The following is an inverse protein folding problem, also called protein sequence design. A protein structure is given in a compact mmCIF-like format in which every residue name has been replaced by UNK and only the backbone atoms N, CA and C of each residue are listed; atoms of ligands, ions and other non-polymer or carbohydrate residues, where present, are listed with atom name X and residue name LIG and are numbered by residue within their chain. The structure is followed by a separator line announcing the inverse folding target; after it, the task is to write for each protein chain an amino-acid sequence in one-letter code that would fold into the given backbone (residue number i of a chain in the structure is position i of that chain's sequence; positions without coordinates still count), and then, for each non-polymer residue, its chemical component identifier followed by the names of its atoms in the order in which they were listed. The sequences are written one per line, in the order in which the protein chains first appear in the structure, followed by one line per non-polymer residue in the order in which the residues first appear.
data_IF_391023875798
#
_entry.id   IF_391023875798
#
_cell.length_a   1.000
_cell.length_b   1.000
_cell.length_c   1.000
_cell.angle_alpha   90.00
_cell.angle_beta   90.00
_cell.angle_gamma   90.00
#
_symmetry.space_group_name_H-M   'P 1'
#
loop_
_entity.id
_entity.type
_entity.pdbx_description
1 polymer ?
#
# COMPACT_ATOMS: atom_id res chain seq x y z
N UNK A 1 16.54 0.85 18.97
CA UNK A 1 17.56 1.18 18.23
C UNK A 1 17.20 1.69 16.81
N UNK A 2 15.96 1.31 16.33
CA UNK A 2 15.78 1.71 15.26
C UNK A 2 15.43 3.05 15.02
N UNK A 3 15.21 3.93 15.60
CA UNK A 3 14.93 5.56 15.36
C UNK A 3 15.97 6.28 15.15
N UNK A 4 17.71 5.71 16.21
CA UNK A 4 18.89 6.50 15.46
C UNK A 4 19.33 6.31 14.78
N UNK A 5 19.09 5.19 13.64
CA UNK A 5 20.07 4.75 12.38
C UNK A 5 18.94 5.79 10.99
N UNK A 6 17.49 6.05 11.36
CA UNK A 6 16.55 6.83 10.65
C UNK A 6 17.54 7.99 10.63
N UNK A 7 17.28 8.44 12.02
CA UNK A 7 17.89 9.97 12.01
C UNK A 7 19.50 9.77 11.43
N UNK A 8 20.23 8.51 11.59
CA UNK A 8 21.61 9.06 10.66
C UNK A 8 21.51 8.87 9.18
N UNK A 9 20.51 8.14 8.90
CA UNK A 9 20.08 8.34 7.07
C UNK A 9 19.56 9.67 6.62
N UNK A 10 19.28 10.13 7.72
CA UNK A 10 18.51 11.91 7.40
C UNK A 10 19.61 12.62 7.50
N UNK A 11 20.47 12.34 8.31
CA UNK A 11 21.84 13.64 8.70
C UNK A 11 21.13 14.73 9.65
N UNK A 12 20.18 14.23 10.50
CA UNK A 12 19.44 14.56 12.25
C UNK A 12 20.53 14.42 13.39
N UNK A 13 21.65 14.20 13.14
CA UNK A 13 22.87 13.93 14.00
C UNK A 13 24.31 14.11 13.42
N UNK A 14 25.06 14.58 14.51
CA UNK A 14 26.05 15.10 13.26
C UNK A 14 27.20 13.98 12.86
N UNK A 15 28.05 13.83 12.10
CA UNK A 15 28.62 12.68 11.38
C UNK A 15 29.42 12.14 12.13
N UNK A 16 30.39 11.98 13.45
CA UNK A 16 31.04 11.36 14.11
C UNK A 16 30.21 10.94 15.35
N UNK A 17 28.62 10.66 14.99
CA UNK A 17 28.11 9.75 16.19
C UNK A 17 27.54 8.30 15.25
N UNK A 18 28.22 7.97 14.72
CA UNK A 18 27.51 6.71 13.57
C UNK A 18 28.66 6.20 13.01
N UNK A 19 28.60 4.73 12.60
CA UNK A 19 28.94 4.31 11.22
C UNK A 19 28.19 4.15 10.37
N UNK A 20 29.24 5.01 9.21
CA UNK A 20 28.50 5.33 7.40
C UNK A 20 27.96 3.60 6.75
N UNK A 21 29.02 2.68 6.98
CA UNK A 21 28.37 1.35 6.56
C UNK A 21 27.24 0.45 7.04
N UNK A 22 27.34 0.71 8.60
CA UNK A 22 26.13 0.46 9.17
C UNK A 22 25.06 0.68 8.50
N UNK A 23 24.95 2.32 8.41
CA UNK A 23 24.14 3.45 8.24
C UNK A 23 23.54 3.02 6.94
N UNK A 24 24.45 3.36 5.84
CA UNK A 24 24.24 2.66 4.08
C UNK A 24 23.76 1.67 4.56
N UNK A 25 24.15 0.56 5.18
CA UNK A 25 23.73 -1.02 5.08
C UNK A 25 22.07 -0.87 5.23
N UNK A 26 21.93 -0.51 6.19
CA UNK A 26 20.67 -0.06 6.52
C UNK A 26 19.63 0.38 5.73
N UNK A 27 19.98 1.66 5.23
CA UNK A 27 18.75 2.16 4.25
C UNK A 27 18.58 1.54 3.00
N UNK A 28 19.70 0.77 2.17
CA UNK A 28 19.58 -0.78 1.33
C UNK A 28 18.43 -1.31 1.91
N UNK A 29 18.58 -2.08 3.46
CA UNK A 29 17.82 -2.83 3.72
C UNK A 29 16.17 -2.28 4.18
N UNK A 30 15.85 -1.06 4.41
CA UNK A 30 15.11 -0.34 4.22
C UNK A 30 14.46 -0.07 3.14
N UNK A 31 15.08 0.19 2.02
CA UNK A 31 14.60 0.32 0.76
C UNK A 31 13.85 -1.07 0.13
N UNK A 32 14.94 -2.01 0.34
CA UNK A 32 14.14 -3.18 -0.26
C UNK A 32 13.01 -3.88 0.97
N UNK A 33 12.44 -4.00 2.08
CA UNK A 33 11.68 -3.44 2.85
C UNK A 33 10.76 -2.96 2.40
N UNK A 34 10.54 -1.61 2.09
CA UNK A 34 9.60 -0.58 1.79
C UNK A 34 9.49 -1.33 0.10
N UNK A 35 10.29 -1.30 -0.55
CA UNK A 35 9.53 -2.15 -2.19
C UNK A 35 9.15 -3.16 -1.92
N UNK A 36 9.41 -4.40 -1.50
CA UNK A 36 8.51 -5.91 -0.87
C UNK A 36 7.20 -5.37 -0.48
N UNK A 37 7.19 -4.40 0.32
CA UNK A 37 5.83 -4.07 0.63
C UNK A 37 4.66 -3.11 -0.14
N UNK A 38 5.19 -2.60 -0.73
CA UNK A 38 5.08 -1.63 -1.68
C UNK A 38 5.42 -0.94 -2.76
N UNK A 39 5.47 -1.60 -4.16
CA UNK A 39 6.97 -1.69 -5.06
C UNK A 39 6.67 0.25 -5.30
N UNK A 40 5.45 0.43 -5.61
CA UNK A 40 5.08 1.99 -5.59
C UNK A 40 5.75 3.07 -5.27
N UNK A 41 6.12 2.94 -3.88
CA UNK A 41 6.52 3.85 -3.14
C UNK A 41 8.39 4.00 -2.67
N UNK A 42 9.15 2.78 -3.33
CA UNK A 42 10.72 2.57 -3.38
C UNK A 42 11.01 2.00 -4.96
N UNK A 43 11.40 2.56 -5.54
CA UNK A 43 11.98 2.32 -6.91
C UNK A 43 13.06 1.65 -6.76
N UNK A 44 13.36 0.31 -6.89
CA UNK A 44 14.95 -0.07 -6.54
C UNK A 44 15.69 -0.38 -7.73
N UNK A 45 14.80 -0.02 -8.83
CA UNK A 45 15.28 -0.07 -10.52
C UNK A 45 16.22 1.09 -10.29
N UNK A 46 16.31 2.01 -9.40
CA UNK A 46 17.48 3.31 -9.78
C UNK A 46 18.58 3.08 -9.02
N UNK A 47 18.87 2.07 -8.42
CA UNK A 47 20.27 1.40 -8.26
C UNK A 47 20.80 0.35 -9.31
N UNK A 48 19.85 -0.22 -9.83
CA UNK A 48 20.22 -1.05 -11.02
C UNK A 48 21.08 0.25 -12.03
N UNK A 49 20.16 0.93 -12.31
CA UNK A 49 20.62 2.41 -13.35
C UNK A 49 22.13 3.21 -12.73
N UNK A 50 22.41 3.47 -11.67
CA UNK A 50 23.22 4.60 -11.11
C UNK A 50 24.34 3.25 -11.10
N UNK A 51 24.10 2.16 -10.37
CA UNK A 51 25.23 2.08 -9.43
C UNK A 51 25.72 0.03 -10.56
N UNK A 52 24.38 -0.43 -11.21
CA UNK A 52 24.85 -1.50 -12.40
C UNK A 52 24.35 -2.73 -11.31
N UNK A 53 24.12 -2.63 -10.06
CA UNK A 53 23.50 -3.64 -9.31
C UNK A 53 22.36 -3.32 -8.53
N UNK A 54 21.17 -4.08 -8.35
CA UNK A 54 19.92 -4.23 -8.14
C UNK A 54 19.61 -4.31 -6.79
N UNK A 55 19.04 -4.01 -5.52
CA UNK A 55 19.28 -4.09 -4.05
C UNK A 55 18.55 -5.23 -3.63
N UNK A 56 17.52 -5.56 -4.83
CA UNK A 56 16.55 -6.94 -4.29
C UNK A 56 16.90 -8.41 -4.40
N UNK A 57 17.75 -8.64 -4.48
CA UNK A 57 19.06 -10.04 -4.54
C UNK A 57 19.64 -9.96 -3.26
N UNK A 58 20.44 -8.74 -2.47
CA UNK A 58 21.49 -9.17 -1.83
C UNK A 58 20.56 -8.20 -0.05
N UNK A 59 21.26 -8.36 0.81
CA UNK A 59 21.18 -7.57 2.24
C UNK A 59 22.05 -6.47 2.03
N UNK A 60 22.01 -5.36 2.93
CA UNK A 60 22.16 -4.36 2.93
C UNK A 60 23.70 -4.50 2.93
N UNK A 61 24.32 -5.29 3.59
CA UNK A 61 25.97 -5.87 4.03
C UNK A 61 26.41 -6.01 2.52
N UNK A 62 25.92 -6.82 2.15
CA UNK A 62 26.19 -7.75 0.58
C UNK A 62 26.30 -7.01 -0.50
N UNK A 63 25.11 -6.02 -0.24
CA UNK A 63 24.90 -5.14 -1.46
C UNK A 63 26.56 -3.96 -1.55
N UNK A 64 26.90 -3.54 -0.32
CA UNK A 64 27.65 -2.97 -0.07
C UNK A 64 29.47 -2.96 -0.44
N UNK A 65 29.33 -4.56 0.23
CA UNK A 65 30.63 -5.50 -0.40
C UNK A 65 30.79 -5.74 -1.75
N UNK A 66 29.60 -5.83 -2.28
CA UNK A 66 29.84 -6.23 -3.75
C UNK A 66 29.73 -4.80 -4.48
N UNK A 67 29.28 -3.82 -4.43
CA UNK A 67 29.48 -2.53 -4.74
C UNK A 67 30.60 -1.89 -4.68
N UNK A 68 31.37 -2.24 -3.45
CA UNK A 68 32.82 -2.02 -3.44
C UNK A 68 33.72 -2.55 -4.36
N UNK A 69 33.47 -3.98 -4.49
CA UNK A 69 34.39 -4.52 -5.20
C UNK A 69 34.52 -4.23 -6.67
N UNK A 70 33.31 -4.20 -7.44
CA UNK A 70 32.87 -3.83 -8.40
C UNK A 70 33.34 -2.40 -9.00
N UNK A 71 33.03 -1.12 -7.74
CA UNK A 71 33.39 0.19 -8.10
C UNK A 71 34.23 1.28 -7.29
N UNK A 72 35.06 0.62 -6.34
CA UNK A 72 34.86 1.40 -5.41
C UNK A 72 36.37 0.52 -4.52
N UNK A 73 37.32 -0.61 -5.35
CA UNK A 73 38.31 -1.37 -5.07
C UNK A 73 37.95 -2.12 -4.27
N UNK A 74 37.16 -2.49 -3.67
CA UNK A 74 36.75 -2.95 -2.32
C UNK A 74 36.67 -2.19 -1.02
N UNK A 75 36.97 -0.40 -0.72
CA UNK A 75 36.32 -0.27 0.02
C UNK A 75 34.99 0.61 -0.14
N UNK A 76 34.59 -0.72 1.49
CA UNK A 76 32.91 -0.14 1.43
C UNK A 76 32.45 0.93 2.30
N UNK A 77 33.28 1.25 3.01
CA UNK A 77 33.38 2.76 3.67
C UNK A 77 32.87 3.77 2.25
N UNK A 78 33.90 3.78 1.25
CA UNK A 78 33.86 4.52 -0.01
C UNK A 78 32.12 4.29 -0.98
N UNK A 79 31.87 3.37 -0.94
CA UNK A 79 30.61 2.63 -1.50
C UNK A 79 29.71 3.50 -0.68
N UNK A 80 29.39 3.30 0.42
CA UNK A 80 28.55 3.57 1.82
C UNK A 80 28.55 4.99 1.67
N UNK A 81 29.39 6.21 2.12
CA UNK A 81 29.39 7.72 1.52
C UNK A 81 29.04 8.11 0.28
N UNK A 82 28.84 7.10 -0.82
CA UNK A 82 29.02 7.59 -2.22
C UNK A 82 26.84 7.25 -2.11
N UNK A 83 26.44 6.14 -1.44
CA UNK A 83 25.03 6.04 -1.45
C UNK A 83 24.37 6.97 -0.74
N UNK A 84 24.70 7.18 0.81
CA UNK A 84 24.58 8.48 1.81
C UNK A 84 24.28 9.39 0.95
N UNK A 85 25.43 10.18 0.23
CA UNK A 85 25.30 10.91 -0.40
C UNK A 85 24.21 11.56 -1.71
N UNK A 86 24.19 10.33 -2.52
CA UNK A 86 23.48 9.97 -3.67
C UNK A 86 21.86 10.46 -2.86
N UNK A 87 21.44 9.18 -1.58
CA UNK A 87 20.50 9.77 -0.93
C UNK A 87 19.93 10.93 -0.69
N UNK A 88 20.89 11.64 0.31
CA UNK A 88 20.39 12.97 0.95
C UNK A 88 20.64 13.88 -0.51
N UNK A 89 21.31 13.59 -1.53
CA UNK A 89 20.79 15.14 -2.24
C UNK A 89 19.72 14.70 -3.41
N UNK A 90 18.95 13.77 -3.11
CA UNK A 90 17.91 12.86 -3.70
C UNK A 90 18.29 12.42 -5.17
N UNK A 91 19.42 12.23 -5.50
CA UNK A 91 19.64 11.28 -6.65
C UNK A 91 18.86 10.05 -7.01
N UNK A 92 18.48 9.07 -5.72
CA UNK A 92 18.27 7.95 -5.72
C UNK A 92 16.55 8.12 -6.39
N UNK A 93 15.85 9.15 -6.72
CA UNK A 93 14.69 9.49 -6.82
C UNK A 93 13.89 9.91 -5.53
N UNK A 94 12.28 10.11 -6.05
CA UNK A 94 11.41 10.44 -4.92
C UNK A 94 11.19 9.00 -3.78
N UNK A 95 12.14 8.59 -3.04
CA UNK A 95 12.71 7.51 -2.02
C UNK A 95 11.61 7.92 -1.06
N UNK A 96 10.65 7.23 -0.16
CA UNK A 96 10.42 7.57 1.28
C UNK A 96 10.48 6.37 1.97
N UNK A 97 11.55 6.60 2.99
CA UNK A 97 12.37 5.60 4.20
C UNK A 97 11.05 4.87 4.82
N UNK A 98 9.97 5.84 5.09
CA UNK A 98 8.68 5.48 5.81
C UNK A 98 7.64 5.54 5.54
N UNK A 99 7.22 4.67 4.37
CA UNK A 99 6.18 4.81 4.53
C UNK A 99 4.67 5.20 5.01
N UNK A 100 4.15 6.25 5.04
CA UNK A 100 3.64 7.07 5.64
C UNK A 100 2.83 6.13 6.65
N UNK A 101 2.49 6.66 8.10
CA UNK A 101 1.95 5.39 8.75
C UNK A 101 1.00 4.99 8.42
N UNK A 102 0.33 3.59 8.58
CA UNK A 102 -0.90 2.97 8.47
C UNK A 102 -1.84 3.90 9.26
N UNK A 103 -1.72 4.91 8.98
CA UNK A 103 -2.95 6.00 8.77
C UNK A 103 -4.12 5.36 7.72
N UNK A 104 -5.20 4.83 8.08
CA UNK A 104 -5.61 4.23 6.93
C UNK A 104 -6.18 4.54 5.60
N UNK A 105 -5.08 4.38 5.13
CA UNK A 105 -4.80 5.21 3.79
C UNK A 105 -6.05 4.68 2.97
N UNK A 106 -7.00 6.20 2.76
CA UNK A 106 -7.68 6.03 2.07
C UNK A 106 -8.97 5.17 2.60
N UNK A 107 -9.45 5.50 3.91
CA UNK A 107 -10.48 5.76 4.18
C UNK A 107 -11.87 4.96 3.26
N UNK A 108 -12.07 3.39 3.51
CA UNK A 108 -12.96 2.14 2.32
C UNK A 108 -13.40 2.28 1.40
N UNK A 109 -14.00 3.59 1.14
CA UNK A 109 -14.38 4.55 0.15
C UNK A 109 -13.62 4.85 -0.81
N UNK A 110 -12.58 5.41 -0.90
CA UNK A 110 -11.86 5.96 -1.68
C UNK A 110 -10.88 4.80 -2.03
N UNK A 111 -10.58 3.77 -1.62
CA UNK A 111 -9.99 2.45 -1.91
C UNK A 111 -11.15 1.78 -2.89
N UNK A 112 -12.25 1.62 -2.64
CA UNK A 112 -13.03 1.08 -3.14
C UNK A 112 -13.08 1.21 -4.69
N UNK A 113 -13.52 3.08 -4.77
CA UNK A 113 -13.43 3.11 -6.05
C UNK A 113 -11.95 3.86 -6.85
N UNK A 114 -10.95 3.24 -5.62
CA UNK A 114 -9.86 3.62 -7.03
C UNK A 114 -8.96 4.87 -6.84
N UNK A 115 -9.45 5.92 -6.59
CA UNK A 115 -9.01 7.16 -6.05
C UNK A 115 -8.36 7.45 -4.83
N UNK A 116 -7.87 8.97 -5.11
CA UNK A 116 -7.05 9.48 -3.84
C UNK A 116 -8.00 10.65 -3.52
N UNK A 117 -8.02 11.15 -1.98
CA UNK A 117 -8.26 11.59 -1.14
C UNK A 117 -8.62 13.17 -1.77
N UNK A 118 -7.66 13.33 -2.62
CA UNK A 118 -8.02 14.94 -3.75
C UNK A 118 -8.85 14.55 -4.86
N UNK A 119 -9.03 13.72 -5.11
CA UNK A 119 -9.98 13.34 -5.81
C UNK A 119 -11.18 14.34 -6.67
N UNK A 120 -11.30 14.81 -7.60
CA UNK A 120 -12.68 15.62 -7.82
C UNK A 120 -13.64 14.94 -8.54
N UNK A 121 -14.21 15.64 -8.59
CA UNK A 121 -15.89 14.89 -8.74
C UNK A 121 -15.63 14.29 -10.04
N UNK A 122 -14.94 14.76 -10.97
CA UNK A 122 -15.04 14.11 -12.49
C UNK A 122 -13.96 12.64 -12.11
N UNK A 123 -13.30 13.20 -11.24
CA UNK A 123 -11.93 11.37 -10.86
C UNK A 123 -13.35 10.24 -10.39
N UNK A 124 -14.05 10.86 -10.22
CA UNK A 124 -14.95 10.11 -8.67
C UNK A 124 -15.93 9.39 -10.14
N UNK A 125 -16.96 9.69 -10.82
CA UNK A 125 -17.52 9.71 -11.68
C UNK A 125 -17.15 8.82 -12.63
N UNK A 126 -15.42 9.21 -13.08
CA UNK A 126 -14.92 8.14 -14.06
C UNK A 126 -14.61 6.78 -12.84
N UNK A 127 -14.14 6.73 -11.92
CA UNK A 127 -14.33 5.41 -11.50
C UNK A 127 -15.47 4.76 -11.27
N UNK A 128 -16.56 5.34 -10.58
CA UNK A 128 -17.76 4.26 -10.66
C UNK A 128 -18.13 3.74 -12.00
N UNK A 129 -18.02 5.04 -12.27
CA UNK A 129 -17.83 4.13 -14.26
C UNK A 129 -16.91 2.65 -14.90
N UNK A 130 -15.93 3.45 -14.45
CA UNK A 130 -14.70 1.96 -14.68
C UNK A 130 -15.32 0.73 -13.77
N UNK A 131 -15.95 0.68 -12.40
CA UNK A 131 -16.19 -0.20 -11.56
C UNK A 131 -17.15 -0.71 -11.65
N UNK A 132 -18.18 -0.25 -12.18
CA UNK A 132 -19.97 -0.18 -12.46
C UNK A 132 -19.65 -1.25 -13.78
N UNK A 133 -18.57 -0.98 -14.83
CA UNK A 133 -19.06 -2.18 -16.16
C UNK A 133 -18.22 -3.88 -15.42
N UNK A 134 -17.33 -3.65 -14.51
CA UNK A 134 -16.28 -4.71 -14.07
C UNK A 134 -17.73 -5.56 -12.95
N UNK A 135 -18.37 -4.79 -12.08
CA UNK A 135 -18.97 -4.89 -11.12
C UNK A 135 -20.14 -5.37 -11.65
N UNK A 136 -21.12 -4.97 -12.24
CA UNK A 136 -22.34 -4.87 -12.56
C UNK A 136 -23.09 -6.54 -12.79
N UNK A 137 -24.12 -6.52 -11.93
CA UNK A 137 -25.19 -8.31 -11.80
C UNK A 137 -24.76 -8.98 -13.38
N UNK A 138 -25.20 -8.11 -13.98
CA UNK A 138 -25.25 -8.44 -15.94
C UNK A 138 -23.99 -8.80 -15.89
N UNK A 139 -22.76 -8.76 -15.42
CA UNK A 139 -21.46 -9.03 -15.80
C UNK A 139 -20.89 -9.97 -14.89
N UNK A 140 -21.62 -10.66 -14.09
CA UNK A 140 -21.07 -11.65 -13.29
C UNK A 140 -20.60 -11.35 -12.05
N UNK A 141 -20.81 -9.92 -12.00
CA UNK A 141 -20.30 -8.99 -10.32
C UNK A 141 -20.90 -9.42 -8.94
N UNK A 142 -20.05 -9.88 -8.04
CA UNK A 142 -21.12 -10.01 -6.92
C UNK A 142 -22.11 -8.71 -6.05
N UNK A 143 -23.51 -8.77 -6.06
CA UNK A 143 -23.86 -7.78 -5.91
C UNK A 143 -23.68 -7.14 -4.42
N UNK A 144 -23.49 -7.56 -3.45
CA UNK A 144 -22.53 -7.09 -1.96
C UNK A 144 -21.34 -6.16 -2.39
N UNK A 145 -20.69 -6.18 -3.86
CA UNK A 145 -19.56 -5.40 -3.66
C UNK A 145 -19.80 -4.60 -4.84
N UNK A 146 -20.92 -4.64 -5.47
CA UNK A 146 -21.51 -3.55 -6.44
C UNK A 146 -22.22 -2.72 -5.62
N UNK A 147 -22.60 -3.38 -4.55
CA UNK A 147 -23.62 -2.57 -3.63
C UNK A 147 -22.70 -1.54 -2.69
N UNK A 148 -21.67 -2.09 -2.46
CA UNK A 148 -20.56 -0.97 -1.91
C UNK A 148 -19.75 -0.04 -2.51
N UNK A 149 -19.35 -0.06 -3.93
CA UNK A 149 -18.97 0.69 -4.87
C UNK A 149 -20.30 1.40 -5.37
N UNK A 150 -21.08 1.27 -4.87
CA UNK A 150 -22.65 2.28 -5.49
C UNK A 150 -22.37 3.25 -3.60
N UNK A 151 -22.61 2.52 -2.84
CA UNK A 151 -22.39 3.55 -1.39
C UNK A 151 -21.01 4.24 -1.49
N UNK A 152 -19.70 3.58 -1.88
CA UNK A 152 -18.89 4.69 -1.64
C UNK A 152 -18.92 5.61 -2.61
N UNK A 153 -19.26 5.88 -3.75
CA UNK A 153 -19.85 6.93 -5.16
C UNK A 153 -20.89 7.55 -4.37
N UNK A 154 -22.03 7.17 -3.66
CA UNK A 154 -22.53 8.38 -3.17
C UNK A 154 -22.39 9.22 -2.11
N UNK A 155 -21.40 8.51 -0.78
CA UNK A 155 -20.82 9.21 -0.25
C UNK A 155 -19.79 10.07 -0.56
N UNK A 156 -19.16 10.41 -1.42
CA UNK A 156 -17.65 10.75 -1.81
C UNK A 156 -18.16 11.52 -2.87
N UNK A 157 -19.36 11.64 -3.58
CA UNK A 157 -19.92 12.24 -5.05
C UNK A 157 -20.54 13.56 -4.37
N UNK A 158 -20.88 13.70 -2.87
CA UNK A 158 -21.67 14.78 -2.20
C UNK A 158 -20.90 15.35 -1.37
N UNK A 159 -20.51 16.57 -1.45
CA UNK A 159 -19.46 17.36 -0.53
C UNK A 159 -19.73 17.46 0.79
N UNK A 160 -20.49 17.23 1.46
CA UNK A 160 -21.58 16.89 2.55
C UNK A 160 -21.50 16.06 3.27
N UNK A 161 -21.24 14.47 2.47
CA UNK A 161 -21.36 13.00 3.09
C UNK A 161 -19.68 13.07 3.18
N UNK A 162 -18.90 13.67 2.27
CA UNK A 162 -17.63 13.17 2.01
C UNK A 162 -16.94 14.40 3.26
N UNK A 163 -17.35 15.34 3.46
CA UNK A 163 -16.63 15.69 4.57
C UNK A 163 -16.79 14.66 6.12
N UNK A 164 -18.30 14.28 6.15
CA UNK A 164 -18.85 13.51 7.39
C UNK A 164 -17.79 12.73 7.38
N UNK A 165 -17.64 11.87 5.74
CA UNK A 165 -16.56 10.56 5.97
C UNK A 165 -15.36 10.97 6.24
N UNK A 166 -14.67 11.93 5.87
CA UNK A 166 -13.27 12.01 5.97
C UNK A 166 -13.09 12.73 7.76
N UNK A 167 -14.20 13.47 7.86
CA UNK A 167 -14.21 13.84 9.59
C UNK A 167 -14.52 12.50 10.81
N UNK A 168 -15.50 11.77 10.17
CA UNK A 168 -15.69 11.05 11.44
C UNK A 168 -16.35 9.44 10.97
N UNK A 169 -16.29 9.74 9.54
CA UNK A 169 -15.98 8.05 8.68
C UNK A 169 -17.74 7.74 8.74
N UNK A 170 -18.48 7.99 7.61
CA UNK A 170 -19.79 7.80 7.42
C UNK A 170 -19.93 6.77 6.67
N UNK A 171 -20.57 5.74 7.13
CA UNK A 171 -20.87 4.00 6.65
C UNK A 171 -22.47 3.90 6.56
N UNK A 172 -22.86 2.92 5.28
CA UNK A 172 -24.69 3.25 5.41
C UNK A 172 -24.58 1.46 6.24
N UNK A 173 -25.65 1.84 7.03
CA UNK A 173 -26.39 0.99 7.85
C UNK A 173 -27.49 0.08 7.28
N UNK A 174 -27.12 -0.96 6.90
CA UNK A 174 -28.27 -1.62 6.60
C UNK A 174 -29.60 -2.12 7.65
N UNK A 175 -29.06 -2.04 8.71
CA UNK A 175 -30.39 -2.27 9.65
C UNK A 175 -31.36 -1.11 9.86
N UNK A 176 -30.78 0.41 9.79
CA UNK A 176 -31.68 1.00 10.01
C UNK A 176 -32.04 2.12 8.52
N UNK A 177 -31.46 1.32 7.57
CA UNK A 177 -31.72 1.73 5.83
C UNK A 177 -30.97 3.39 6.12
N UNK A 178 -29.98 3.49 6.45
CA UNK A 178 -29.55 5.35 6.40
C UNK A 178 -27.72 5.13 6.31
N UNK A 179 -27.93 6.33 6.25
CA UNK A 179 -26.08 6.02 6.77
C UNK A 179 -25.82 6.93 8.10
N UNK A 180 -24.67 6.43 8.81
CA UNK A 180 -24.23 6.73 10.47
C UNK A 180 -23.27 6.64 10.34
N UNK A 181 -22.52 7.26 11.27
CA UNK A 181 -21.53 8.18 11.87
C UNK A 181 -20.87 7.01 12.51
N UNK A 182 -19.42 6.57 12.49
CA UNK A 182 -18.72 5.23 13.20
C UNK A 182 -19.00 6.06 14.56
N UNK A 183 -18.77 5.16 15.65
CA UNK A 183 -18.19 5.77 16.74
C UNK A 183 -16.81 5.42 16.90
N UNK A 184 -16.54 6.54 18.02
CA UNK A 184 -14.67 6.39 18.55
C UNK A 184 -14.41 5.06 18.62
N UNK A 185 -13.43 4.66 17.69
CA UNK A 185 -13.22 2.97 17.98
C UNK A 185 -13.55 1.90 17.09
N UNK A 186 -14.68 2.19 16.49
CA UNK A 186 -14.40 1.78 14.91
C UNK A 186 -13.80 1.58 13.91
N UNK A 187 -13.38 0.95 13.73
CA UNK A 187 -12.55 1.01 12.20
C UNK A 187 -13.25 1.23 10.71
N UNK A 188 -12.80 2.29 10.37
CA UNK A 188 -13.44 2.54 8.86
C UNK A 188 -13.62 1.29 7.97
N UNK A 189 -14.51 0.68 7.51
CA UNK A 189 -14.66 -0.36 6.75
C UNK A 189 -13.48 -0.84 5.11
N UNK A 190 -12.41 -1.25 5.79
CA UNK A 190 -11.98 -2.28 4.44
C UNK A 190 -12.42 -3.37 3.99
N UNK A 191 -11.45 -3.25 2.42
CA UNK A 191 -11.70 -4.59 2.01
C UNK A 191 -11.87 -5.84 2.90
N UNK A 192 -10.98 -5.79 3.27
CA UNK A 192 -10.15 -7.12 4.35
C UNK A 192 -11.14 -7.44 5.32
N UNK A 193 -11.76 -6.48 6.24
CA UNK A 193 -12.66 -6.26 7.06
C UNK A 193 -14.28 -6.30 6.77
N UNK A 194 -14.48 -6.89 5.56
CA UNK A 194 -15.88 -7.15 4.77
C UNK A 194 -16.13 -8.27 3.74
N UNK A 195 -14.71 -8.62 3.16
CA UNK A 195 -14.75 -10.18 3.20
C UNK A 195 -15.04 -11.25 3.76
N UNK A 196 -15.67 -11.15 5.44
CA UNK A 196 -15.70 -12.44 6.24
C UNK A 196 -17.37 -12.41 6.16
N UNK A 197 -17.96 -12.91 5.54
CA UNK A 197 -18.77 -14.52 5.83
C UNK A 197 -19.50 -14.97 4.97
N UNK A 198 -19.21 -15.98 4.32
CA UNK A 198 -20.23 -17.34 4.21
C UNK A 198 -19.10 -18.51 4.59
N UNK A 199 -18.60 -19.18 5.10
CA UNK A 199 -18.49 -20.69 5.84
C UNK A 199 -18.87 -21.64 5.02
N UNK A 200 -17.91 -23.23 5.11
CA UNK A 200 -18.10 -24.12 4.16
C UNK A 200 -19.68 -24.30 3.46
N UNK A 201 -19.32 -23.92 2.42
CA UNK A 201 -20.87 -25.03 1.96
C UNK A 201 -20.48 -26.43 1.83
N UNK A 202 -20.97 -27.41 2.83
CA UNK A 202 -21.02 -28.52 3.32
C UNK A 202 -21.90 -29.12 2.00
N UNK A 203 -21.42 -29.48 0.40
CA UNK A 203 -21.96 -30.41 -0.60
C UNK A 203 -22.10 -31.81 0.21
N UNK A 204 -23.36 -31.94 1.28
CA UNK A 204 -23.58 -33.10 1.83
C UNK A 204 -23.90 -33.69 0.90
N UNK A 205 -24.32 -34.88 0.41
CA UNK A 205 -25.11 -35.90 -0.85
C UNK A 205 -26.38 -35.65 -0.44
N UNK A 206 -27.10 -35.84 -1.92
CA UNK A 206 -28.27 -36.46 -2.17
C UNK A 206 -27.95 -37.14 -3.30
N UNK A 207 -28.19 -38.64 -3.25
CA UNK A 207 -28.67 -39.35 -4.16
C UNK A 207 -30.02 -39.15 -4.44
N UNK A 208 -30.27 -38.90 -6.24
CA UNK A 208 -31.03 -38.87 -6.62
C UNK A 208 -31.22 -40.15 -7.80
N UNK A 209 -32.33 -40.81 -7.62
CA UNK A 209 -32.63 -42.41 -8.63
C UNK A 209 -32.85 -42.10 -9.85
N UNK A 210 -32.19 -42.64 -10.97
CA UNK A 210 -33.00 -42.31 -12.11
C UNK A 210 -33.01 -43.97 -12.05
N UNK A 211 -33.93 -44.35 -12.74
CA UNK A 211 -34.54 -45.81 -12.96
C UNK A 211 -34.76 -45.74 -14.42
N UNK A 212 -34.39 -46.03 -15.53
CA UNK A 212 -35.57 -46.24 -16.82
C UNK A 212 -34.96 -47.95 -17.10
N UNK A 213 -35.90 -48.08 -16.89
CA UNK A 213 -35.95 -49.84 -17.40
C UNK A 213 -36.65 -49.28 -18.73
N UNK A 214 -37.11 -49.76 -20.27
CA UNK A 214 -36.88 -50.82 -20.94
C UNK A 214 -36.71 -51.00 -22.22
#
# INVERSE_FOLDING_TARGET
QDVAVRLAICDDIGEAAYDKIVVAAALIDEMRKVHGAMPSYADTACFQSRYGLGIATYSGEEYLFHLAQAKFFGLELQAAERILDDWRAGRLGPVTLEPPPAVPHHTGYYRLLGVRPNATAEDLKGAYRARARVLHPDAGGEPDEWQRVLNAYEVLSDDGKRALYDEHGLVWDSKNGGYRVLKRGEAKPTLASMTTRKGPLLLSAQRGEARVRK
#
